data_IF_486847138108
#
_entry.id   IF_486847138108
#
_cell.length_a   1.000
_cell.length_b   1.000
_cell.length_c   1.000
_cell.angle_alpha   90.00
_cell.angle_beta   90.00
_cell.angle_gamma   90.00
#
_symmetry.space_group_name_H-M   'P 1'
#
loop_
_entity.id
_entity.type
_entity.pdbx_description
1 polymer ?
#
# COMPACT_ATOMS: atom_id res chain seq x y z
N UNK A 1 20.80 -29.14 -38.05
CA UNK A 1 21.39 -28.99 -37.15
C UNK A 1 20.13 -29.20 -35.72
N UNK A 2 19.79 -29.80 -35.19
CA UNK A 2 19.04 -29.89 -33.96
C UNK A 2 19.17 -29.25 -33.07
N UNK A 3 18.66 -28.05 -32.70
CA UNK A 3 19.02 -27.34 -31.76
C UNK A 3 17.99 -28.18 -30.43
N UNK A 4 19.20 -28.39 -29.37
CA UNK A 4 18.46 -29.14 -28.40
C UNK A 4 17.68 -28.19 -27.43
N UNK A 5 16.68 -28.23 -27.70
CA UNK A 5 15.66 -27.61 -26.35
C UNK A 5 16.42 -27.75 -25.54
N UNK A 6 16.69 -26.72 -24.70
CA UNK A 6 17.30 -27.04 -23.16
C UNK A 6 16.17 -26.56 -22.09
N UNK A 7 15.98 -27.46 -21.27
CA UNK A 7 15.29 -26.89 -20.51
C UNK A 7 15.71 -26.33 -19.43
N UNK A 8 15.62 -24.88 -19.58
CA UNK A 8 16.46 -23.94 -18.31
C UNK A 8 15.20 -23.73 -16.95
N UNK A 9 16.33 -24.47 -15.84
CA UNK A 9 15.59 -24.65 -14.35
C UNK A 9 15.45 -23.02 -14.21
N UNK A 10 14.53 -22.82 -13.22
CA UNK A 10 13.59 -21.68 -12.66
C UNK A 10 14.91 -21.20 -12.16
N UNK A 11 16.20 -21.01 -11.98
CA UNK A 11 17.33 -20.26 -11.18
C UNK A 11 17.62 -19.86 -12.41
N UNK A 12 17.95 -20.16 -13.89
CA UNK A 12 18.33 -19.92 -14.82
C UNK A 12 17.50 -18.87 -15.93
N UNK A 13 16.11 -19.57 -15.49
CA UNK A 13 14.99 -18.51 -16.22
C UNK A 13 15.29 -16.89 -15.17
N UNK A 14 15.35 -17.25 -13.71
CA UNK A 14 15.32 -16.14 -13.19
C UNK A 14 16.03 -15.17 -13.28
N UNK A 15 17.74 -15.50 -13.37
CA UNK A 15 18.78 -14.87 -14.29
C UNK A 15 18.39 -14.32 -15.44
N UNK A 16 17.95 -14.66 -16.48
CA UNK A 16 17.87 -14.60 -17.39
C UNK A 16 16.73 -13.06 -17.51
N UNK A 17 15.64 -13.69 -16.52
CA UNK A 17 14.53 -12.39 -16.70
C UNK A 17 14.89 -11.10 -15.80
N UNK A 18 16.24 -11.56 -15.00
CA UNK A 18 16.51 -10.37 -14.19
C UNK A 18 17.45 -9.63 -15.18
N UNK A 19 18.69 -10.35 -15.71
CA UNK A 19 19.59 -9.88 -17.10
C UNK A 19 18.90 -9.24 -17.50
N UNK A 20 17.51 -9.35 -18.18
CA UNK A 20 16.65 -8.37 -18.82
C UNK A 20 16.08 -7.46 -18.10
N UNK A 21 15.86 -7.43 -17.23
CA UNK A 21 14.85 -6.66 -16.29
C UNK A 21 13.54 -6.51 -15.78
N UNK A 22 13.33 -7.99 -16.16
CA UNK A 22 12.19 -8.68 -16.44
C UNK A 22 11.85 -8.95 -15.21
N UNK A 23 10.10 -9.00 -14.75
CA UNK A 23 9.57 -9.27 -13.60
C UNK A 23 8.71 -10.04 -13.75
N UNK A 24 8.26 -11.49 -13.44
CA UNK A 24 7.18 -12.27 -13.73
C UNK A 24 5.37 -11.82 -12.99
N UNK A 25 6.38 -11.12 -11.41
CA UNK A 25 5.07 -10.71 -10.47
C UNK A 25 4.67 -9.55 -10.73
N UNK A 26 5.50 -8.91 -11.78
CA UNK A 26 4.95 -7.45 -12.15
C UNK A 26 3.72 -6.51 -13.20
N UNK A 27 3.29 -6.79 -13.66
CA UNK A 27 2.75 -6.54 -14.56
C UNK A 27 3.25 -5.58 -15.42
N UNK A 28 4.06 -4.34 -14.73
CA UNK A 28 4.53 -3.26 -15.29
C UNK A 28 5.99 -3.54 -16.13
N UNK A 29 6.37 -4.60 -15.37
CA UNK A 29 7.59 -4.88 -15.75
C UNK A 29 7.89 -6.02 -16.21
N UNK A 30 7.69 -5.97 -17.72
CA UNK A 30 7.53 -7.49 -18.62
C UNK A 30 7.77 -7.20 -20.25
N UNK A 31 8.36 -6.05 -20.10
CA UNK A 31 9.41 -5.18 -21.48
C UNK A 31 10.69 -5.33 -20.78
N UNK A 32 11.75 -5.84 -22.12
CA UNK A 32 12.96 -5.66 -21.92
C UNK A 32 13.73 -3.97 -21.52
N UNK A 33 14.30 -3.91 -20.29
CA UNK A 33 14.67 -2.75 -19.76
C UNK A 33 16.03 -2.64 -19.93
N UNK A 34 17.07 -3.39 -19.69
CA UNK A 34 18.63 -3.94 -19.83
C UNK A 34 18.96 -4.93 -19.96
N UNK A 35 20.38 -5.73 -20.18
CA UNK A 35 21.12 -6.95 -20.77
C UNK A 35 22.12 -7.23 -20.84
N UNK A 36 22.66 -6.50 -19.43
CA UNK A 36 24.06 -6.75 -19.13
C UNK A 36 24.33 -7.20 -17.41
N UNK A 37 24.75 -8.61 -17.20
CA UNK A 37 24.71 -9.07 -15.87
C UNK A 37 26.20 -9.50 -15.39
N UNK A 38 26.61 -8.76 -14.47
CA UNK A 38 28.14 -9.11 -14.16
C UNK A 38 28.43 -9.73 -13.01
N UNK A 39 29.04 -10.70 -13.23
CA UNK A 39 29.41 -11.42 -11.71
C UNK A 39 30.88 -12.07 -12.23
N UNK A 40 30.97 -12.48 -10.51
CA UNK A 40 32.40 -13.24 -10.92
C UNK A 40 32.74 -15.08 -11.02
N UNK A 41 33.86 -15.22 -11.93
CA UNK A 41 33.64 -16.99 -12.41
C UNK A 41 33.74 -17.54 -10.92
N UNK A 42 33.23 -19.05 -11.32
CA UNK A 42 33.13 -19.91 -9.98
C UNK A 42 31.99 -19.40 -9.06
N UNK A 43 31.33 -18.59 -9.38
CA UNK A 43 30.08 -18.37 -8.29
C UNK A 43 28.86 -18.99 -9.02
N UNK A 44 27.97 -19.40 -7.97
CA UNK A 44 26.50 -19.81 -8.16
C UNK A 44 26.12 -19.62 -9.48
N UNK A 45 25.48 -18.01 -9.56
CA UNK A 45 25.29 -17.73 -10.77
C UNK A 45 25.80 -17.65 -12.20
N UNK A 46 27.47 -17.40 -11.90
CA UNK A 46 28.28 -17.46 -13.14
C UNK A 46 28.21 -19.09 -13.80
N UNK A 47 27.82 -19.85 -12.72
CA UNK A 47 28.13 -21.37 -13.29
C UNK A 47 27.02 -21.38 -14.29
N UNK A 48 25.24 -21.06 -13.67
CA UNK A 48 24.08 -20.99 -14.26
C UNK A 48 24.30 -20.48 -15.56
N UNK A 49 24.89 -19.16 -15.59
CA UNK A 49 24.73 -17.84 -16.48
C UNK A 49 25.89 -18.79 -17.64
N UNK A 50 26.78 -19.32 -17.53
CA UNK A 50 27.44 -20.18 -18.35
C UNK A 50 26.80 -21.38 -19.44
N UNK A 51 26.07 -21.94 -18.61
CA UNK A 51 24.84 -23.07 -19.08
C UNK A 51 23.93 -22.59 -20.15
N UNK A 52 23.83 -21.39 -19.71
CA UNK A 52 22.98 -20.12 -20.70
C UNK A 52 23.87 -19.80 -21.90
N UNK A 53 24.85 -19.46 -21.70
CA UNK A 53 25.90 -19.01 -23.03
C UNK A 53 26.08 -20.56 -23.65
N UNK A 54 26.37 -21.75 -23.12
CA UNK A 54 26.58 -23.07 -23.41
C UNK A 54 25.23 -23.00 -24.28
N UNK A 55 24.44 -22.74 -24.03
CA UNK A 55 22.86 -23.10 -24.99
C UNK A 55 23.20 -22.45 -26.33
N UNK A 56 23.86 -20.92 -26.12
CA UNK A 56 23.40 -19.73 -27.14
C UNK A 56 22.41 -19.01 -26.80
N UNK A 57 22.04 -18.70 -25.26
CA UNK A 57 20.76 -18.02 -24.90
C UNK A 57 21.67 -16.94 -24.48
N UNK A 58 22.75 -16.75 -24.17
CA UNK A 58 23.55 -15.98 -23.59
C UNK A 58 24.94 -15.78 -24.14
N UNK A 59 25.60 -14.85 -24.15
CA UNK A 59 27.11 -14.04 -24.55
C UNK A 59 27.84 -13.64 -23.21
N UNK A 60 28.93 -14.29 -23.21
CA UNK A 60 30.17 -13.89 -22.38
C UNK A 60 31.10 -13.04 -22.72
N UNK A 61 31.24 -11.91 -21.75
CA UNK A 61 32.08 -10.65 -22.66
C UNK A 61 33.61 -10.13 -21.41
N UNK A 62 33.74 -9.72 -21.71
CA UNK A 62 35.04 -8.73 -20.82
C UNK A 62 34.17 -7.75 -19.87
N UNK A 63 34.82 -7.28 -18.80
CA UNK A 63 33.99 -6.57 -17.90
C UNK A 63 34.60 -4.97 -18.06
N UNK A 64 33.40 -3.95 -18.01
CA UNK A 64 33.87 -2.55 -18.26
C UNK A 64 35.00 -1.97 -17.71
N UNK A 65 36.29 -0.84 -18.02
CA UNK A 65 37.21 -0.55 -17.74
C UNK A 65 37.33 -0.17 -16.11
N UNK A 66 35.90 0.08 -15.68
CA UNK A 66 36.18 0.41 -14.15
C UNK A 66 35.17 -0.32 -12.88
N UNK A 67 35.01 -1.87 -13.55
CA UNK A 67 34.73 -2.91 -12.78
C UNK A 67 36.55 -4.08 -12.88
N UNK A 68 36.42 -4.75 -12.18
CA UNK A 68 37.54 -5.63 -12.14
C UNK A 68 37.83 -6.70 -13.18
N UNK A 69 39.27 -6.87 -13.81
CA UNK A 69 39.03 -7.58 -14.88
C UNK A 69 38.67 -8.80 -14.97
N UNK A 70 38.92 -9.59 -13.36
CA UNK A 70 38.89 -10.89 -13.37
C UNK A 70 37.14 -11.36 -13.15
N UNK A 71 36.29 -10.45 -13.42
CA UNK A 71 34.67 -10.21 -13.73
C UNK A 71 34.47 -10.63 -15.07
N UNK A 72 33.21 -10.98 -14.99
CA UNK A 72 32.66 -11.55 -16.39
C UNK A 72 31.39 -10.83 -16.53
N UNK A 73 31.53 -10.31 -17.64
CA UNK A 73 29.94 -9.70 -18.03
C UNK A 73 29.14 -10.56 -19.36
N UNK A 74 27.22 -10.81 -18.43
CA UNK A 74 26.55 -11.55 -19.11
C UNK A 74 25.54 -11.01 -19.80
N UNK A 75 25.28 -11.51 -21.38
CA UNK A 75 24.32 -10.64 -22.20
C UNK A 75 23.48 -11.48 -23.03
N UNK A 76 21.75 -11.21 -22.90
CA UNK A 76 20.84 -12.14 -23.70
C UNK A 76 21.43 -12.22 -24.85
N UNK A 77 21.25 -13.13 -25.99
CA UNK A 77 21.10 -13.08 -27.23
C UNK A 77 20.15 -12.66 -27.80
N UNK A 78 19.48 -12.76 -29.11
CA UNK A 78 18.21 -11.95 -29.39
C UNK A 78 17.48 -13.52 -29.31
N UNK A 79 17.76 -14.59 -29.36
CA UNK A 79 17.20 -15.38 -29.06
C UNK A 79 16.79 -16.26 -27.70
N UNK A 80 17.27 -15.67 -26.91
CA UNK A 80 17.40 -15.68 -25.13
C UNK A 80 16.28 -14.61 -24.61
N UNK A 81 16.45 -13.38 -25.33
CA UNK A 81 15.29 -12.57 -25.23
C UNK A 81 14.12 -13.06 -26.10
N UNK A 82 13.90 -13.76 -26.43
CA UNK A 82 12.77 -13.79 -27.24
C UNK A 82 12.31 -16.04 -26.42
N UNK A 83 12.89 -16.54 -25.81
CA UNK A 83 12.93 -17.60 -25.09
C UNK A 83 12.86 -16.75 -23.57
N UNK A 84 13.43 -16.18 -23.19
CA UNK A 84 12.94 -15.47 -21.71
C UNK A 84 11.53 -14.58 -21.53
N UNK A 85 10.87 -13.82 -22.59
CA UNK A 85 9.60 -13.72 -22.78
C UNK A 85 8.56 -15.08 -23.34
N UNK A 86 8.52 -15.52 -24.15
CA UNK A 86 7.87 -16.70 -24.72
C UNK A 86 7.64 -17.60 -22.89
N UNK A 87 8.74 -17.79 -21.76
CA UNK A 87 8.54 -18.29 -20.69
C UNK A 87 7.94 -17.71 -19.43
N UNK A 88 7.80 -15.87 -19.89
CA UNK A 88 6.93 -15.02 -18.65
C UNK A 88 5.15 -15.81 -18.45
N UNK A 89 5.17 -15.97 -17.86
CA UNK A 89 4.04 -16.54 -17.14
C UNK A 89 2.35 -15.62 -17.18
N UNK A 90 1.26 -15.65 -17.42
CA UNK A 90 0.53 -14.69 -17.94
C UNK A 90 0.82 -13.62 -16.64
N UNK A 91 0.25 -12.51 -17.15
CA UNK A 91 0.00 -11.08 -16.41
C UNK A 91 -0.83 -11.77 -14.99
N UNK A 92 -0.26 -11.21 -13.87
CA UNK A 92 -1.07 -11.28 -12.64
C UNK A 92 -2.06 -10.43 -12.98
N UNK A 93 -3.35 -10.49 -12.18
CA UNK A 93 -4.66 -9.58 -12.19
C UNK A 93 -4.29 -8.54 -11.83
N UNK A 94 -4.97 -7.06 -12.24
CA UNK A 94 -4.55 -6.57 -11.50
C UNK A 94 -4.76 -5.78 -10.18
N UNK A 95 -4.33 -5.13 -9.24
CA UNK A 95 -4.35 -5.32 -7.52
C UNK A 95 -6.17 -4.90 -7.53
N UNK A 96 -6.21 -5.32 -6.25
CA UNK A 96 -7.82 -4.54 -6.26
C UNK A 96 -7.55 -3.50 -5.45
N UNK A 97 -7.73 -2.58 -6.23
CA UNK A 97 -7.80 -1.04 -5.52
C UNK A 97 -8.66 -1.15 -4.14
N UNK A 98 -7.65 -0.47 -3.32
CA UNK A 98 -8.12 -0.30 -1.48
C UNK A 98 -9.07 1.44 -2.04
N UNK A 99 -10.20 1.58 -0.88
CA UNK A 99 -10.37 2.93 -0.62
C UNK A 99 -9.47 3.57 -0.02
N UNK A 100 -7.85 2.99 0.32
CA UNK A 100 -6.96 4.21 0.83
C UNK A 100 -6.12 4.37 -1.08
N UNK A 101 -5.83 3.53 -2.17
CA UNK A 101 -5.64 4.07 -3.49
C UNK A 101 -6.88 4.95 -3.73
N UNK A 102 -7.95 5.07 -3.74
CA UNK A 102 -8.98 5.80 -4.35
C UNK A 102 -8.91 7.55 -3.14
N UNK A 103 -8.35 7.36 -2.37
CA UNK A 103 -8.13 8.02 -1.62
C UNK A 103 -6.77 9.28 -1.47
N UNK A 104 -5.95 8.61 -2.28
CA UNK A 104 -4.58 9.05 -2.33
C UNK A 104 -4.66 10.18 -3.86
N UNK A 105 -5.57 9.23 -4.71
CA UNK A 105 -5.83 9.55 -6.04
C UNK A 105 -7.15 11.17 -6.06
N UNK A 106 -7.43 11.19 -4.40
CA UNK A 106 -8.71 12.38 -4.58
C UNK A 106 -8.15 12.94 -3.11
N UNK A 107 -6.88 12.70 -2.49
CA UNK A 107 -6.96 13.47 -1.12
C UNK A 107 -7.00 15.13 -0.79
N UNK A 108 -6.19 15.78 -2.39
CA UNK A 108 -6.42 16.91 -2.08
C UNK A 108 -7.84 17.74 -1.70
N UNK A 109 -8.97 16.56 -1.97
CA UNK A 109 -10.50 17.04 -1.89
C UNK A 109 -11.08 16.95 -0.36
N UNK A 110 -9.93 16.31 0.41
CA UNK A 110 -10.75 15.65 2.11
C UNK A 110 -9.53 16.24 2.96
N UNK A 111 -9.84 16.88 3.88
CA UNK A 111 -9.10 17.38 5.22
C UNK A 111 -8.49 15.74 5.55
N UNK A 112 -9.05 14.59 5.40
CA UNK A 112 -7.99 13.20 5.80
C UNK A 112 -9.17 12.22 5.01
N UNK A 113 -8.75 10.96 5.66
CA UNK A 113 -9.05 9.60 5.38
C UNK A 113 -10.73 9.49 5.98
N UNK A 114 -10.77 9.61 6.82
CA UNK A 114 -11.77 9.90 7.74
C UNK A 114 -12.78 10.30 6.76
N UNK A 115 -12.74 11.92 6.53
CA UNK A 115 -13.37 12.47 5.58
C UNK A 115 -14.34 11.91 4.07
N UNK A 116 -12.58 11.30 3.73
CA UNK A 116 -13.05 10.28 1.99
C UNK A 116 -14.31 9.43 2.52
N UNK A 117 -13.83 8.45 3.93
CA UNK A 117 -14.75 7.11 4.37
C UNK A 117 -16.09 8.26 4.44
N UNK A 118 -16.65 9.41 4.67
CA UNK A 118 -17.67 9.65 5.33
C UNK A 118 -17.26 9.26 6.69
N UNK A 119 -16.84 9.20 7.38
CA UNK A 119 -16.98 9.16 8.54
C UNK A 119 -17.00 10.21 9.62
N UNK A 120 -18.16 10.45 10.32
CA UNK A 120 -18.25 11.14 11.30
C UNK A 120 -17.38 11.25 12.52
N UNK A 121 -16.13 11.53 12.62
CA UNK A 121 -15.77 11.78 13.81
C UNK A 121 -15.81 12.54 15.16
N UNK A 122 -15.37 11.86 16.29
CA UNK A 122 -15.75 12.33 17.88
C UNK A 122 -14.87 13.19 18.17
N UNK A 123 -15.02 14.36 18.53
CA UNK A 123 -14.13 15.66 18.85
C UNK A 123 -13.94 15.23 20.65
N UNK A 124 -12.72 15.98 21.07
CA UNK A 124 -12.73 16.04 22.50
C UNK A 124 -13.09 17.46 22.64
N UNK A 125 -13.93 17.40 23.87
CA UNK A 125 -13.81 18.50 24.64
C UNK A 125 -13.33 18.61 25.78
N UNK A 126 -12.84 19.95 26.38
CA UNK A 126 -12.24 19.95 27.56
C UNK A 126 -12.78 21.38 28.25
N UNK A 127 -12.72 20.96 29.72
CA UNK A 127 -13.10 21.51 30.66
C UNK A 127 -12.15 22.02 32.19
N UNK A 128 -12.16 23.09 32.70
CA UNK A 128 -11.14 22.85 34.17
C UNK A 128 -9.80 24.00 33.86
N UNK A 129 -9.38 24.04 34.65
CA UNK A 129 -8.22 24.64 35.14
C UNK A 129 -7.00 23.86 34.94
N UNK A 130 -5.84 24.11 34.76
CA UNK A 130 -4.55 23.97 34.54
C UNK A 130 -4.36 22.79 35.75
N UNK A 131 -4.25 21.88 35.83
CA UNK A 131 -4.10 20.81 36.87
C UNK A 131 -5.64 19.49 36.77
N UNK A 132 -6.73 20.29 36.59
CA UNK A 132 -7.75 19.60 37.19
C UNK A 132 -8.54 19.53 35.87
N UNK A 133 -8.02 19.35 34.80
CA UNK A 133 -9.07 19.14 33.28
C UNK A 133 -10.06 18.12 33.12
N UNK A 134 -11.22 18.09 33.20
CA UNK A 134 -12.24 17.52 32.62
C UNK A 134 -11.89 17.40 31.05
N UNK A 135 -12.93 16.09 30.50
CA UNK A 135 -12.49 15.60 29.11
C UNK A 135 -14.19 14.96 28.84
N UNK A 136 -14.62 15.09 28.31
CA UNK A 136 -15.75 14.70 27.15
C UNK A 136 -16.06 14.50 26.11
N UNK A 137 -15.98 13.40 25.06
CA UNK A 137 -16.08 13.08 23.32
C UNK A 137 -17.79 13.34 23.28
N UNK A 138 -17.20 13.90 22.12
CA UNK A 138 -18.52 14.23 21.50
C UNK A 138 -18.65 14.43 20.10
N UNK A 139 -20.09 14.36 19.32
CA UNK A 139 -20.47 14.19 17.72
C UNK A 139 -21.76 14.80 17.95
N UNK A 140 -21.12 16.07 16.22
CA UNK A 140 -21.66 16.54 15.98
C UNK A 140 -22.49 16.56 14.99
N UNK A 141 -23.86 16.96 14.47
CA UNK A 141 -24.72 16.32 13.18
C UNK A 141 -23.98 16.49 12.18
N UNK A 142 -23.66 15.88 11.06
CA UNK A 142 -23.34 16.33 9.89
C UNK A 142 -23.79 17.05 9.14
N UNK A 143 -23.23 18.00 9.08
CA UNK A 143 -22.92 19.73 8.31
C UNK A 143 -22.99 20.46 9.25
N UNK A 144 -22.34 20.11 10.40
CA UNK A 144 -22.49 21.08 11.67
C UNK A 144 -21.36 22.04 11.52
N UNK A 145 -21.22 23.39 11.49
CA UNK A 145 -19.80 24.29 11.65
C UNK A 145 -19.00 23.60 12.08
N UNK A 146 -19.42 22.74 13.66
CA UNK A 146 -18.24 22.18 14.37
C UNK A 146 -18.34 20.89 14.18
N UNK A 147 -18.79 20.10 12.79
CA UNK A 147 -18.37 18.80 12.21
C UNK A 147 -16.91 18.65 11.98
N UNK A 148 -15.84 17.73 12.02
CA UNK A 148 -14.57 18.29 12.48
C UNK A 148 -14.14 17.45 11.10
N UNK A 149 -14.05 18.74 9.88
CA UNK A 149 -12.95 18.23 8.85
C UNK A 149 -11.94 19.42 9.03
N UNK A 150 -12.00 20.74 9.19
CA UNK A 150 -12.00 21.56 8.83
C UNK A 150 -10.78 22.61 10.11
N UNK A 151 -10.45 21.66 10.74
CA UNK A 151 -9.87 22.02 11.82
C UNK A 151 -8.93 21.88 12.81
N UNK A 152 -8.08 22.07 13.11
CA UNK A 152 -6.41 21.93 13.19
C UNK A 152 -6.03 21.17 15.02
N UNK A 153 -7.18 21.63 15.32
CA UNK A 153 -7.41 21.81 17.14
C UNK A 153 -7.71 20.35 17.41
N UNK A 154 -6.85 19.36 18.24
CA UNK A 154 -7.07 18.67 18.94
C UNK A 154 -7.96 18.65 19.61
N UNK A 155 -8.64 19.41 20.33
CA UNK A 155 -10.07 19.81 21.01
C UNK A 155 -11.03 21.08 20.17
N UNK A 156 -12.59 20.25 20.58
CA UNK A 156 -13.49 20.97 20.42
C UNK A 156 -13.86 22.40 21.38
N UNK A 157 -13.98 23.63 20.59
CA UNK A 157 -14.65 24.51 21.20
C UNK A 157 -16.12 24.12 21.92
N UNK A 158 -16.12 24.45 23.10
CA UNK A 158 -17.22 24.30 23.21
C UNK A 158 -18.37 25.25 23.25
N UNK A 159 -19.42 25.38 22.46
CA UNK A 159 -20.26 26.03 21.85
C UNK A 159 -21.94 25.83 22.82
N UNK A 160 -22.27 26.60 23.25
CA UNK A 160 -23.62 26.38 24.03
C UNK A 160 -25.26 26.26 22.88
N UNK A 161 -24.93 26.86 21.65
CA UNK A 161 -25.90 27.36 21.03
C UNK A 161 -25.56 25.82 20.18
N UNK A 162 -24.84 24.90 19.93
CA UNK A 162 -24.44 23.72 19.19
C UNK A 162 -25.09 22.68 19.54
N UNK A 163 -26.17 22.09 18.76
CA UNK A 163 -27.08 20.78 19.21
C UNK A 163 -25.50 19.62 19.18
N UNK A 164 -25.35 18.99 20.25
CA UNK A 164 -24.81 17.56 20.13
C UNK A 164 -25.75 16.27 19.80
N UNK A 165 -25.27 15.68 18.74
CA UNK A 165 -25.92 14.36 18.13
C UNK A 165 -25.34 12.93 19.50
N UNK A 166 -24.44 12.89 20.06
CA UNK A 166 -24.07 11.67 21.18
C UNK A 166 -23.14 12.99 21.66
N UNK A 167 -23.43 12.67 23.21
CA UNK A 167 -22.41 13.13 24.03
C UNK A 167 -21.99 12.22 25.14
N UNK A 168 -20.52 12.03 25.53
CA UNK A 168 -20.27 10.81 26.31
C UNK A 168 -20.42 12.12 27.72
N UNK A 169 -20.43 11.41 29.03
CA UNK A 169 -19.97 12.13 30.33
C UNK A 169 -18.93 12.82 30.39
N UNK A 170 -18.67 13.61 31.31
CA UNK A 170 -17.35 14.63 31.67
C UNK A 170 -16.83 13.37 32.59
N UNK A 171 -15.38 13.28 32.23
CA UNK A 171 -14.28 12.38 33.27
C UNK A 171 -13.03 13.24 32.76
N UNK A 172 -12.11 12.59 34.22
CA UNK A 172 -11.30 13.26 34.25
C UNK A 172 -10.12 12.56 33.54
N UNK A 173 -10.27 11.62 33.24
CA UNK A 173 -9.06 10.67 31.99
C UNK A 173 -9.89 10.72 30.59
N UNK A 174 -9.45 11.08 29.47
CA UNK A 174 -9.39 10.26 28.47
C UNK A 174 -9.91 9.55 28.20
N UNK A 175 -9.35 8.42 28.68
CA UNK A 175 -9.63 6.83 28.44
C UNK A 175 -11.48 6.92 29.25
N UNK A 176 -11.74 7.02 30.33
CA UNK A 176 -12.78 7.24 31.00
C UNK A 176 -14.09 7.80 29.83
N UNK A 177 -13.55 9.42 29.53
CA UNK A 177 -14.53 9.75 28.30
C UNK A 177 -14.95 8.90 27.11
N UNK A 178 -13.82 8.60 26.97
CA UNK A 178 -13.81 7.50 25.57
C UNK A 178 -14.91 6.20 26.01
N UNK A 179 -14.99 5.80 27.40
CA UNK A 179 -15.37 4.56 27.31
C UNK A 179 -17.03 5.20 27.17
N UNK A 180 -17.25 6.03 28.17
CA UNK A 180 -18.52 6.53 28.24
C UNK A 180 -19.36 7.21 26.68
N UNK A 181 -18.61 7.70 26.13
CA UNK A 181 -18.95 7.94 24.85
C UNK A 181 -19.06 6.39 24.09
N UNK A 182 -18.38 5.74 24.00
CA UNK A 182 -18.74 4.40 23.61
C UNK A 182 -20.24 3.55 24.26
N UNK A 183 -20.67 3.64 25.04
CA UNK A 183 -21.95 3.49 25.37
C UNK A 183 -22.82 4.45 25.05
N UNK A 184 -23.24 5.76 24.82
CA UNK A 184 -23.85 6.44 24.74
C UNK A 184 -23.62 6.14 22.87
N UNK A 185 -22.76 5.84 22.06
CA UNK A 185 -23.08 5.49 20.69
C UNK A 185 -23.83 4.11 20.63
N UNK A 186 -23.43 3.30 21.42
CA UNK A 186 -24.00 2.06 21.20
C UNK A 186 -25.19 2.49 21.51
N UNK A 187 -26.01 3.24 22.54
CA UNK A 187 -27.19 3.67 22.81
C UNK A 187 -27.91 4.26 21.23
N UNK A 188 -27.33 4.91 20.80
CA UNK A 188 -27.94 6.11 19.92
C UNK A 188 -28.25 4.91 18.20
N UNK A 189 -27.23 4.21 18.18
CA UNK A 189 -26.98 3.19 17.22
C UNK A 189 -28.27 2.12 17.26
N UNK A 190 -28.85 1.52 18.55
CA UNK A 190 -30.01 0.72 18.91
C UNK A 190 -31.40 1.14 18.66
N UNK A 191 -31.52 3.19 19.34
CA UNK A 191 -32.42 3.81 18.49
C UNK A 191 -32.55 3.65 17.59
N UNK A 192 -31.64 4.56 16.69
CA UNK A 192 -31.55 4.65 14.99
C UNK A 192 -32.21 3.39 14.52
N UNK A 193 -31.84 2.32 14.83
CA UNK A 193 -31.66 0.69 14.37
C UNK A 193 -33.79 0.77 14.89
N UNK A 194 -33.84 1.13 15.88
CA UNK A 194 -35.60 0.72 16.25
C UNK A 194 -36.22 1.60 15.62
N UNK A 195 -35.59 2.81 15.41
CA UNK A 195 -36.96 3.98 14.88
C UNK A 195 -36.97 3.58 13.02
N UNK A 196 -35.84 3.16 12.41
CA UNK A 196 -35.39 2.72 11.53
C UNK A 196 -36.66 1.78 11.02
N UNK A 197 -36.60 0.56 11.79
CA UNK A 197 -37.67 -0.52 11.72
C UNK A 197 -38.96 -0.21 11.94
N UNK A 198 -39.31 0.46 12.90
CA UNK A 198 -40.23 1.23 12.83
C UNK A 198 -41.28 2.10 11.70
N UNK A 199 -40.22 2.61 10.82
CA UNK A 199 -40.43 3.46 10.14
C UNK A 199 -41.01 3.00 8.50
N UNK A 200 -40.25 1.52 8.50
CA UNK A 200 -40.46 0.68 7.71
C UNK A 200 -41.71 -0.56 7.85
N UNK A 201 -42.52 -0.57 9.36
CA UNK A 201 -43.96 -1.39 8.95
C UNK A 201 -44.46 -0.18 8.50
#
# INVERSE_FOLDING_TARGET
MEKAMIEANEKQLGLLWHTLGLCPERPDRRSISRNHFLTSPGYDDANNLDVLVAAGLMNCGKPPAFCSQDEVVYRATDEGKQFALDKLPPPPPPAKRTKFDEYLDECECYDGFAHFLGINQPQIQQRGTWGDYEYRMVRYPRGSAYCEHRRPTRFAHWSPYETVEVAGEWARTMKAAKASYKEALRIKRAERRAEKIRRAA
#
